data_IF_635454203409
#
_entry.id   IF_635454203409
#
_cell.length_a   1.000
_cell.length_b   1.000
_cell.length_c   1.000
_cell.angle_alpha   90.00
_cell.angle_beta   90.00
_cell.angle_gamma   90.00
#
_symmetry.space_group_name_H-M   'P 1'
#
loop_
_entity.id
_entity.type
_entity.pdbx_description
1 polymer ?
#
# COMPACT_ATOMS: atom_id res chain seq x y z
N UNK A 1 23.18 12.54 16.44
CA UNK A 1 22.76 12.75 16.05
C UNK A 1 23.58 12.79 16.20
N UNK A 2 23.64 13.04 17.34
CA UNK A 2 23.59 13.25 17.19
C UNK A 2 23.11 12.63 16.22
N UNK A 3 24.09 12.26 18.03
CA UNK A 3 24.12 12.04 16.49
C UNK A 3 23.96 12.94 15.39
N UNK A 4 24.16 12.86 14.30
CA UNK A 4 24.51 13.46 13.12
C UNK A 4 23.38 14.11 12.52
N UNK A 5 23.52 15.30 11.90
CA UNK A 5 22.13 15.97 11.20
C UNK A 5 21.57 14.95 10.50
N UNK A 6 21.95 14.34 9.65
CA UNK A 6 21.11 13.47 8.80
C UNK A 6 20.52 12.12 9.73
N UNK A 7 21.13 11.68 10.88
CA UNK A 7 20.44 10.65 12.10
C UNK A 7 18.99 11.44 12.61
N UNK A 8 19.27 12.58 12.77
CA UNK A 8 18.00 13.30 13.92
C UNK A 8 17.09 13.78 12.83
N UNK A 9 17.69 14.23 11.40
CA UNK A 9 16.23 14.54 10.58
C UNK A 9 15.56 12.98 9.97
N UNK A 10 16.72 12.20 9.65
CA UNK A 10 15.92 10.66 9.78
C UNK A 10 14.65 10.72 10.75
N UNK A 11 15.15 10.36 12.18
CA UNK A 11 14.57 9.87 12.91
C UNK A 11 13.32 11.20 13.20
N UNK A 12 12.86 12.11 13.09
CA UNK A 12 12.41 13.68 13.11
C UNK A 12 11.30 13.14 12.13
N UNK A 13 11.50 12.83 11.07
CA UNK A 13 10.69 12.23 9.39
C UNK A 13 10.14 11.30 9.73
N UNK A 14 10.66 10.05 10.34
CA UNK A 14 9.66 9.20 10.42
C UNK A 14 9.09 9.13 11.55
N UNK A 15 9.13 9.60 12.79
CA UNK A 15 8.40 10.04 13.65
C UNK A 15 7.34 10.81 12.95
N UNK A 16 7.36 11.86 12.50
CA UNK A 16 6.45 12.55 12.07
C UNK A 16 5.85 12.31 10.49
N UNK A 17 6.11 10.89 10.24
CA UNK A 17 5.57 11.08 9.02
C UNK A 17 3.77 10.40 9.33
N UNK A 18 3.10 11.01 8.95
CA UNK A 18 1.68 10.81 8.94
C UNK A 18 1.48 10.15 8.24
N UNK A 19 1.67 9.76 7.37
CA UNK A 19 1.47 8.67 6.38
C UNK A 19 1.77 6.76 7.11
N UNK A 20 2.88 7.18 7.64
CA UNK A 20 3.31 5.84 8.54
C UNK A 20 2.15 5.69 9.53
N UNK A 21 2.10 6.29 10.66
CA UNK A 21 1.13 6.15 10.91
C UNK A 21 -0.27 6.25 10.75
N UNK A 22 -0.98 6.60 9.90
CA UNK A 22 -2.07 6.56 9.35
C UNK A 22 -2.24 5.41 8.28
N UNK A 23 -1.03 4.83 8.14
CA UNK A 23 -1.05 3.22 7.50
C UNK A 23 -1.75 2.03 8.67
N UNK A 24 -0.79 2.26 9.90
CA UNK A 24 -0.78 1.71 10.99
C UNK A 24 -1.88 1.83 11.66
N UNK A 25 -2.25 2.65 11.50
CA UNK A 25 -3.94 3.07 12.19
C UNK A 25 -4.88 2.37 11.29
N UNK A 26 -4.80 2.24 10.21
CA UNK A 26 -5.89 1.87 9.31
C UNK A 26 -5.39 0.45 9.21
N UNK A 27 -5.15 -0.09 9.27
CA UNK A 27 -4.33 -1.64 8.99
C UNK A 27 -3.92 -1.72 7.20
N UNK A 28 -3.04 -1.06 7.23
CA UNK A 28 -2.46 -0.83 5.69
C UNK A 28 -1.19 -1.43 6.04
N UNK A 29 -0.48 -2.30 5.02
CA UNK A 29 0.86 -2.79 5.18
C UNK A 29 1.71 -2.22 4.99
N UNK A 30 1.72 -0.61 4.53
CA UNK A 30 2.84 0.11 3.94
C UNK A 30 2.55 1.67 3.57
N UNK A 31 3.30 2.62 3.97
CA UNK A 31 2.65 3.85 3.82
C UNK A 31 2.55 4.00 1.83
N UNK A 32 2.91 3.55 1.58
CA UNK A 32 3.05 3.81 -0.36
C UNK A 32 1.01 3.78 -0.89
N UNK A 33 0.40 2.71 0.38
CA UNK A 33 -0.87 2.69 -0.05
C UNK A 33 -1.57 4.38 -0.32
N UNK A 34 -1.06 4.91 0.14
CA UNK A 34 -1.33 6.81 0.68
C UNK A 34 -1.16 7.22 -1.13
N UNK A 35 0.24 6.70 -1.85
CA UNK A 35 0.44 7.40 -2.77
C UNK A 35 -0.47 7.14 -3.75
N UNK A 36 -1.27 5.74 -3.67
CA UNK A 36 -2.40 5.20 -4.58
C UNK A 36 -3.99 5.41 -4.07
N UNK A 37 -4.22 6.10 -2.91
CA UNK A 37 -5.03 6.61 -2.31
C UNK A 37 -5.19 8.56 -3.10
N UNK A 38 -4.02 8.67 -3.51
CA UNK A 38 -4.35 10.51 -3.68
C UNK A 38 -4.74 10.13 -5.18
N UNK A 39 -3.47 9.33 -6.23
CA UNK A 39 -3.95 8.68 -7.49
C UNK A 39 -5.82 8.25 -7.33
N UNK A 40 -6.29 7.61 -6.96
CA UNK A 40 -7.66 6.99 -6.69
C UNK A 40 -8.51 8.54 -6.63
N UNK A 41 -8.28 9.07 -5.25
CA UNK A 41 -8.83 10.45 -5.42
C UNK A 41 -8.87 11.10 -6.48
N UNK A 42 -8.05 11.43 -7.03
CA UNK A 42 -7.98 12.37 -8.05
C UNK A 42 -8.57 11.59 -9.43
N UNK A 43 -8.06 10.50 -9.86
CA UNK A 43 -8.25 9.83 -11.34
C UNK A 43 -9.15 8.97 -10.99
N UNK A 44 -9.64 8.10 -10.63
CA UNK A 44 -10.79 6.97 -9.94
C UNK A 44 -10.08 5.79 -10.73
N UNK A 45 -8.69 5.42 -10.90
CA UNK A 45 -8.52 4.41 -11.81
C UNK A 45 -9.00 3.16 -11.66
N UNK A 46 -9.34 2.43 -10.40
CA UNK A 46 -10.02 1.65 -9.52
C UNK A 46 -11.33 1.36 -9.41
N UNK A 47 -11.95 0.86 -9.57
CA UNK A 47 -13.57 0.45 -10.11
C UNK A 47 -13.95 -0.90 -9.43
N UNK A 48 -15.05 -0.86 -8.78
CA UNK A 48 -15.56 -1.63 -8.46
C UNK A 48 -15.61 -3.33 -9.57
N UNK A 49 -15.45 -4.14 -9.31
CA UNK A 49 -15.63 -5.37 -9.99
C UNK A 49 -14.64 -5.39 -11.39
N UNK A 50 -13.86 -4.68 -11.38
CA UNK A 50 -12.41 -4.18 -11.95
C UNK A 50 -11.20 -5.64 -12.31
N UNK A 51 -10.67 -5.93 -12.72
CA UNK A 51 -9.29 -7.22 -12.67
C UNK A 51 -8.61 -6.05 -12.59
N UNK A 52 -7.56 -6.48 -11.77
CA UNK A 52 -6.33 -5.70 -11.10
C UNK A 52 -5.13 -6.71 -11.03
N UNK A 53 -4.04 -6.02 -11.96
CA UNK A 53 -2.67 -7.02 -12.03
C UNK A 53 -1.48 -6.12 -11.45
N UNK A 54 -1.06 -6.03 -10.08
CA UNK A 54 0.19 -5.75 -9.13
C UNK A 54 0.97 -6.17 -9.28
N UNK A 55 1.81 -5.19 -10.12
CA UNK A 55 3.62 -6.15 -10.37
C UNK A 55 4.49 -5.38 -9.56
N UNK A 56 5.15 -6.21 -9.25
CA UNK A 56 5.99 -5.78 -7.58
C UNK A 56 5.08 -5.81 -6.03
N UNK A 57 4.50 -6.76 -6.11
CA UNK A 57 3.14 -6.10 -4.97
C UNK A 57 3.39 -6.25 -4.07
N UNK A 58 4.66 -6.81 -3.06
CA UNK A 58 5.04 -6.75 -1.72
C UNK A 58 5.52 -5.46 -1.14
N UNK A 59 5.09 -5.86 0.13
CA UNK A 59 4.69 -5.95 0.82
C UNK A 59 3.38 -6.22 0.90
N UNK A 60 2.70 -5.37 0.21
CA UNK A 60 0.52 -6.21 -0.68
C UNK A 60 0.14 -4.74 -0.36
N UNK A 61 0.67 -3.66 0.35
CA UNK A 61 -0.27 -2.58 0.59
C UNK A 61 -1.36 -2.30 -0.57
N UNK A 62 -0.66 -1.98 -2.15
CA UNK A 62 -1.72 -1.57 -2.88
C UNK A 62 -2.39 -3.11 -3.33
N UNK A 63 -2.19 -3.68 -3.38
CA UNK A 63 -2.83 -5.05 -3.65
C UNK A 63 -4.13 -5.12 -2.46
N UNK A 64 -3.71 -4.48 -1.36
CA UNK A 64 -4.62 -4.69 0.05
C UNK A 64 -6.14 -3.15 -0.25
N UNK A 65 -5.13 -2.10 -0.48
CA UNK A 65 -6.49 -1.39 -0.76
C UNK A 65 -7.23 -1.31 -2.03
N UNK A 66 -6.40 -1.79 -3.48
CA UNK A 66 -7.21 -1.93 -4.30
C UNK A 66 -8.38 -3.39 -4.07
N UNK A 67 -8.63 -4.22 -3.38
CA UNK A 67 -9.23 -5.40 -3.45
C UNK A 67 -10.31 -4.72 -2.35
N UNK A 68 -10.11 -3.64 -1.44
CA UNK A 68 -11.53 -3.11 -0.76
C UNK A 68 -12.64 -2.50 -1.83
N UNK A 69 -11.69 -1.35 -3.11
CA UNK A 69 -12.75 -0.83 -4.20
C UNK A 69 -13.11 -1.92 -5.01
N UNK A 70 -12.28 -2.58 -5.54
CA UNK A 70 -12.97 -3.88 -6.18
C UNK A 70 -13.73 -5.07 -6.34
N UNK A 71 -13.85 -5.48 -4.90
CA UNK A 71 -14.75 -5.69 -4.04
C UNK A 71 -14.45 -7.39 -4.80
N UNK A 72 -16.01 -8.21 -3.99
CA UNK A 72 -15.68 -9.60 -4.36
C UNK A 72 -15.69 -9.68 -6.00
N UNK A 73 -16.70 -8.80 -6.46
CA UNK A 73 -17.07 -9.23 -7.93
C UNK A 73 -15.53 -8.63 -9.07
N UNK A 74 -14.65 -8.18 -8.49
CA UNK A 74 -13.66 -7.70 -8.72
C UNK A 74 -12.16 -9.03 -9.00
N UNK A 75 -10.91 -8.88 -9.34
CA UNK A 75 -9.90 -9.57 -9.18
C UNK A 75 -8.73 -8.75 -9.24
N UNK A 76 -8.10 -9.76 -8.01
CA UNK A 76 -6.77 -8.79 -8.11
C UNK A 76 -5.64 -9.96 -7.78
N UNK A 77 -4.60 -9.57 -8.96
CA UNK A 77 -3.42 -10.90 -8.93
C UNK A 77 -2.28 -10.00 -8.51
N UNK A 78 -1.67 -10.50 -7.57
CA UNK A 78 -0.02 -9.76 -7.06
C UNK A 78 0.79 -10.48 -7.04
N UNK A 79 1.98 -10.36 -8.12
CA UNK A 79 2.98 -11.03 -8.52
C UNK A 79 3.91 -10.38 -7.83
N UNK A 80 4.99 -11.05 -7.30
CA UNK A 80 6.43 -10.16 -6.62
C UNK A 80 7.42 -11.30 -6.90
N UNK A 81 9.26 -11.05 -6.44
CA UNK A 81 9.75 -12.33 -6.85
C UNK A 81 10.06 -12.29 -5.44
N UNK A 82 9.69 -11.12 -4.05
CA UNK A 82 9.93 -11.53 -2.75
C UNK A 82 8.40 -12.05 -2.16
N UNK A 83 8.10 -12.95 -1.57
CA UNK A 83 7.14 -13.78 -0.91
C UNK A 83 6.24 -12.05 0.24
N UNK A 84 5.01 -12.59 0.05
CA UNK A 84 4.27 -11.36 1.11
C UNK A 84 3.46 -12.31 1.78
N UNK A 85 2.72 -11.37 3.03
CA UNK A 85 1.53 -12.60 3.38
C UNK A 85 0.31 -12.22 2.49
N UNK A 86 -0.52 -12.96 2.96
CA UNK A 86 -1.84 -13.05 2.21
C UNK A 86 -2.61 -12.07 2.33
N UNK A 87 -2.97 -11.25 1.08
CA UNK A 87 -3.96 -10.49 1.27
C UNK A 87 -5.78 -11.09 0.89
N UNK A 88 -6.80 -10.66 1.90
CA UNK A 88 -7.69 -11.40 1.40
C UNK A 88 -8.45 -10.54 -0.10
N UNK A 89 -8.59 -11.54 -0.37
CA UNK A 89 -9.36 -11.05 -1.78
C UNK A 89 -8.63 -10.59 -3.15
N UNK A 90 -7.39 -11.69 -2.37
CA UNK A 90 -5.87 -11.60 -4.03
C UNK A 90 -5.09 -12.21 -3.88
N UNK A 91 -5.20 -12.81 -5.48
CA UNK A 91 -4.27 -14.13 -5.81
C UNK A 91 -3.08 -13.79 -5.83
N UNK A 92 -1.88 -14.51 -5.02
CA UNK A 92 -0.65 -14.04 -5.04
C UNK A 92 0.11 -15.50 -5.92
N UNK A 93 0.81 -14.81 -7.31
CA UNK A 93 1.59 -15.64 -7.90
C UNK A 93 3.21 -15.68 -7.61
#
# INVERSE_FOLDING_TARGET
MSRSKSSKRWLQEHHQDEYVLKARAGGYRSRAVFKLDEIQQKDQVLKAGQNVLDLGAAPGGWSEYASRIVGERGRIIAVDLLPMEAVAGVEFL
#
